data_IF_091322880359
#
_entry.id   IF_091322880359
#
_cell.length_a   1.000
_cell.length_b   1.000
_cell.length_c   1.000
_cell.angle_alpha   90.00
_cell.angle_beta   90.00
_cell.angle_gamma   90.00
#
_symmetry.space_group_name_H-M   'P 1'
#
loop_
_entity.id
_entity.type
_entity.pdbx_description
1 polymer ?
#
# COMPACT_ATOMS: atom_id res chain seq x y z
N UNK A 1 -27.81 7.24 -25.77
CA UNK A 1 -26.65 6.63 -24.13
C UNK A 1 -25.72 6.59 -25.24
N UNK A 2 -24.71 7.35 -25.22
CA UNK A 2 -23.46 6.72 -25.64
C UNK A 2 -22.53 6.18 -24.84
N UNK A 3 -22.13 4.41 -25.91
CA UNK A 3 -21.51 3.40 -25.55
C UNK A 3 -20.21 3.71 -25.74
N UNK A 4 -19.49 4.66 -24.76
CA UNK A 4 -17.96 4.91 -24.72
C UNK A 4 -17.45 3.69 -24.19
N UNK A 5 -16.41 2.85 -24.84
CA UNK A 5 -15.44 1.88 -24.42
C UNK A 5 -15.20 2.58 -22.96
N UNK A 6 -15.10 1.42 -21.90
CA UNK A 6 -14.18 1.66 -20.59
C UNK A 6 -12.96 1.84 -20.78
N UNK A 7 -12.33 3.01 -20.26
CA UNK A 7 -10.46 2.44 -20.26
C UNK A 7 -10.19 1.77 -19.55
N UNK A 8 -9.44 0.64 -19.79
CA UNK A 8 -9.30 -0.66 -19.44
C UNK A 8 -8.20 -0.71 -18.94
N UNK A 9 -7.32 -0.66 -17.68
CA UNK A 9 -5.75 -0.84 -17.54
C UNK A 9 -5.49 -2.43 -18.20
N UNK A 10 -4.17 -2.42 -18.94
CA UNK A 10 -3.51 -3.64 -19.21
C UNK A 10 -2.48 -4.33 -18.24
N UNK A 11 -2.77 -5.56 -18.06
CA UNK A 11 -1.52 -6.22 -16.94
C UNK A 11 -0.28 -5.28 -16.92
N UNK A 12 0.29 -4.57 -17.61
CA UNK A 12 2.09 -4.30 -18.10
C UNK A 12 1.42 -2.32 -17.12
N UNK A 13 0.44 -1.97 -17.37
CA UNK A 13 0.12 -0.51 -17.34
C UNK A 13 0.10 -0.58 -15.46
N UNK A 14 -0.94 -2.02 -14.54
CA UNK A 14 -1.32 -2.42 -13.39
C UNK A 14 0.18 -2.59 -12.45
N UNK A 15 1.07 -2.99 -13.60
CA UNK A 15 2.76 -3.58 -12.83
C UNK A 15 3.18 -1.92 -12.65
N UNK A 16 3.36 -1.65 -13.43
CA UNK A 16 4.13 -0.04 -13.82
C UNK A 16 3.28 0.34 -12.55
N UNK A 17 2.20 0.89 -12.17
CA UNK A 17 1.32 1.48 -11.29
C UNK A 17 1.31 1.08 -10.13
N UNK A 18 1.74 -0.18 -9.97
CA UNK A 18 1.95 -0.98 -8.35
C UNK A 18 3.32 -0.70 -7.89
N UNK A 19 4.59 -0.77 -9.16
CA UNK A 19 5.78 -0.34 -8.53
C UNK A 19 5.67 1.01 -8.24
N UNK A 20 5.37 1.95 -9.24
CA UNK A 20 5.44 3.60 -8.56
C UNK A 20 4.91 3.61 -7.65
N UNK A 21 3.42 3.00 -7.21
CA UNK A 21 2.73 3.40 -5.67
C UNK A 21 3.44 3.20 -4.54
N UNK A 22 4.35 1.98 -5.20
CA UNK A 22 5.17 1.28 -3.78
C UNK A 22 6.53 2.25 -3.26
N UNK A 23 7.20 2.67 -4.52
CA UNK A 23 8.15 3.74 -3.77
C UNK A 23 7.62 5.06 -3.93
N UNK A 24 8.16 5.65 -2.38
CA UNK A 24 7.82 6.73 -1.90
C UNK A 24 9.27 7.10 -1.00
N UNK A 25 9.28 8.31 -0.67
CA UNK A 25 10.11 9.09 0.23
C UNK A 25 11.01 8.76 1.52
N UNK A 26 10.07 8.04 1.98
CA UNK A 26 10.28 7.63 3.72
C UNK A 26 11.38 6.51 3.61
N UNK A 27 11.59 5.65 3.09
CA UNK A 27 12.77 5.21 2.47
C UNK A 27 14.19 5.87 3.05
N UNK A 28 14.28 6.86 1.66
CA UNK A 28 15.61 7.66 1.63
C UNK A 28 15.72 8.58 3.19
N UNK A 29 14.97 9.04 3.69
CA UNK A 29 14.94 10.10 4.74
C UNK A 29 15.16 8.92 6.07
N UNK A 30 14.16 8.07 6.35
CA UNK A 30 15.12 7.35 7.38
C UNK A 30 15.62 6.21 7.74
N UNK A 31 16.40 6.22 6.47
CA UNK A 31 17.54 5.13 6.01
C UNK A 31 18.64 5.80 7.18
N UNK A 32 19.01 6.84 7.52
CA UNK A 32 20.31 6.84 7.98
C UNK A 32 19.95 6.92 9.66
N UNK A 33 18.78 7.03 9.85
CA UNK A 33 17.75 7.43 11.63
C UNK A 33 18.25 5.61 11.86
N UNK A 34 17.43 4.95 11.09
CA UNK A 34 17.73 3.27 11.17
C UNK A 34 18.93 2.74 11.33
N UNK A 35 20.18 2.94 10.30
CA UNK A 35 21.70 2.87 10.87
C UNK A 35 21.92 3.17 11.73
N UNK A 36 21.78 4.86 11.80
CA UNK A 36 22.18 5.50 13.19
C UNK A 36 22.09 4.68 14.72
N UNK A 37 20.76 4.56 14.67
CA UNK A 37 19.87 3.67 15.99
C UNK A 37 20.09 2.13 16.09
N UNK A 38 19.87 1.54 14.72
CA UNK A 38 19.95 -0.50 14.89
C UNK A 38 21.53 -1.09 14.82
N UNK A 39 22.57 -0.01 13.97
CA UNK A 39 23.15 -0.60 13.05
C UNK A 39 22.81 -1.19 11.92
N UNK A 40 24.06 -1.89 11.25
CA UNK A 40 23.59 -2.26 9.68
C UNK A 40 23.00 -3.45 10.35
N UNK A 41 23.65 -4.37 11.03
CA UNK A 41 23.22 -5.56 11.16
C UNK A 41 21.81 -5.36 11.88
N UNK A 42 21.55 -4.79 12.77
CA UNK A 42 19.78 -4.45 12.96
C UNK A 42 18.98 -4.23 11.99
N UNK A 43 19.39 -2.80 11.63
CA UNK A 43 18.47 -2.97 9.70
C UNK A 43 18.65 -3.85 9.00
N UNK A 44 19.54 -4.66 8.75
CA UNK A 44 18.87 -5.99 7.73
C UNK A 44 18.39 -6.69 8.37
N UNK A 45 17.96 -6.94 9.86
CA UNK A 45 17.30 -8.04 10.10
C UNK A 45 15.83 -7.47 10.35
N UNK A 46 15.75 -6.06 10.20
CA UNK A 46 14.71 -5.63 10.39
C UNK A 46 14.00 -5.34 9.21
N UNK A 47 14.46 -4.87 8.42
CA UNK A 47 14.09 -5.33 6.79
C UNK A 47 13.18 -6.73 6.35
N UNK A 48 14.24 -8.03 6.71
CA UNK A 48 14.27 -9.07 6.44
C UNK A 48 12.75 -9.99 7.10
N UNK A 49 12.97 -9.25 8.11
CA UNK A 49 11.25 -9.77 8.93
C UNK A 49 10.34 -8.93 8.50
N UNK A 50 10.31 -7.51 8.34
CA UNK A 50 9.57 -6.53 7.62
C UNK A 50 8.75 -7.21 6.77
N UNK A 51 9.59 -7.69 5.63
CA UNK A 51 9.48 -7.80 4.12
C UNK A 51 8.61 -9.52 4.26
N UNK A 52 9.13 -10.49 4.85
CA UNK A 52 8.39 -11.32 5.31
C UNK A 52 7.09 -11.54 5.84
N UNK A 53 6.66 -10.80 6.48
CA UNK A 53 5.57 -10.48 7.29
C UNK A 53 4.63 -9.75 6.43
N UNK A 54 5.07 -8.30 5.36
CA UNK A 54 4.12 -7.79 4.32
C UNK A 54 3.94 -8.73 3.00
N UNK A 55 4.69 -10.26 2.70
CA UNK A 55 4.55 -11.26 1.69
C UNK A 55 3.77 -12.11 2.01
N UNK A 56 3.52 -12.16 3.67
CA UNK A 56 2.67 -13.20 3.87
C UNK A 56 0.98 -12.10 3.81
N UNK A 57 0.78 -11.17 3.96
CA UNK A 57 -0.10 -10.25 3.57
C UNK A 57 -0.80 -10.27 2.52
N UNK A 58 0.34 -10.03 1.24
CA UNK A 58 0.49 -9.84 -0.26
C UNK A 58 -0.32 -11.31 -0.74
N UNK A 59 0.18 -12.24 -0.21
CA UNK A 59 -0.18 -13.25 -0.61
C UNK A 59 -1.86 -13.89 -0.39
N UNK A 60 -2.41 -13.19 0.98
CA UNK A 60 -3.40 -13.58 1.38
C UNK A 60 -4.33 -12.34 0.33
N UNK A 61 -4.04 -11.43 -0.19
CA UNK A 61 -4.73 -10.25 -0.95
C UNK A 61 -4.27 -10.56 -2.28
N UNK A 62 -3.36 -11.64 -2.40
CA UNK A 62 -4.05 -12.66 -4.26
C UNK A 62 -5.04 -13.35 -4.00
N UNK A 63 -4.98 -14.41 -3.01
CA UNK A 63 -6.21 -15.49 -3.13
C UNK A 63 -7.49 -14.44 -3.08
N UNK A 64 -7.38 -13.44 -2.30
CA UNK A 64 -8.82 -12.71 -2.30
C UNK A 64 -9.15 -11.92 -3.28
N UNK A 65 -8.19 -11.64 -4.45
CA UNK A 65 -7.98 -11.02 -5.57
C UNK A 65 -8.57 -11.68 -6.51
N UNK A 66 -8.20 -12.49 -6.67
CA UNK A 66 -8.60 -13.73 -7.58
C UNK A 66 -9.97 -14.42 -6.82
N UNK A 67 -10.08 -14.87 -5.72
CA UNK A 67 -11.49 -15.32 -5.47
C UNK A 67 -12.67 -14.28 -5.45
N UNK A 68 -12.73 -12.92 -5.25
CA UNK A 68 -13.30 -11.76 -5.42
C UNK A 68 -12.85 -10.46 -6.41
N UNK A 69 -13.40 -10.64 -8.05
CA UNK A 69 -12.79 -9.84 -8.56
C UNK A 69 -13.91 -8.38 -9.03
N UNK A 70 -13.85 -8.50 -7.63
CA UNK A 70 -14.62 -6.96 -7.46
C UNK A 70 -14.08 -5.76 -7.30
N UNK A 71 -14.62 -4.37 -7.58
CA UNK A 71 -14.25 -2.97 -7.75
C UNK A 71 -14.23 -2.43 -6.18
N UNK A 72 -13.65 -2.25 -5.73
CA UNK A 72 -13.76 -1.90 -3.93
C UNK A 72 -13.03 -2.71 -3.41
N UNK A 73 -12.50 -3.52 -3.87
CA UNK A 73 -11.20 -4.45 -2.99
C UNK A 73 -11.72 -4.88 -1.58
N UNK A 74 -10.82 -4.08 -0.35
CA UNK A 74 -10.95 -3.86 1.17
C UNK A 74 -12.38 -3.76 1.51
N UNK A 75 -13.33 -3.10 0.86
CA UNK A 75 -14.43 -2.98 1.23
C UNK A 75 -15.73 -3.75 1.46
N UNK A 76 -15.09 -4.57 -0.16
CA UNK A 76 -15.94 -5.83 -0.44
C UNK A 76 -15.39 -7.00 0.64
N UNK A 77 -14.25 -7.31 0.77
CA UNK A 77 -13.85 -8.20 1.71
C UNK A 77 -14.10 -8.56 2.73
N UNK A 78 -14.10 -6.94 3.40
CA UNK A 78 -13.93 -6.72 5.18
C UNK A 78 -16.04 -6.77 5.43
N UNK A 79 -16.57 -6.60 4.03
CA UNK A 79 -18.18 -6.75 4.25
C UNK A 79 -18.52 -8.05 3.94
N UNK A 80 -17.66 -8.90 3.48
CA UNK A 80 -18.21 -10.36 3.38
C UNK A 80 -17.79 -11.16 4.66
N UNK A 81 -17.11 -10.56 5.39
CA UNK A 81 -16.20 -11.41 6.04
C UNK A 81 -16.94 -10.87 7.38
N UNK A 82 -16.90 -9.45 8.03
CA UNK A 82 -17.46 -9.32 9.20
C UNK A 82 -18.44 -7.97 9.39
N UNK A 83 -19.09 -8.08 8.50
CA UNK A 83 -20.45 -7.32 7.78
C UNK A 83 -20.34 -6.03 7.62
N UNK A 84 -21.54 -4.87 7.62
CA UNK A 84 -21.55 -3.94 7.03
C UNK A 84 -20.61 -2.85 7.76
N UNK A 85 -20.91 -2.77 9.69
CA UNK A 85 -20.05 -1.52 10.58
C UNK A 85 -18.72 -1.70 10.80
N UNK A 86 -18.20 -3.01 10.64
CA UNK A 86 -16.69 -3.33 10.13
C UNK A 86 -16.29 -2.93 9.14
N UNK A 87 -16.84 -3.42 8.29
CA UNK A 87 -16.34 -2.77 6.70
C UNK A 87 -16.58 -0.79 6.38
N UNK A 88 -17.44 -0.08 7.18
CA UNK A 88 -17.51 0.99 7.13
C UNK A 88 -16.37 1.41 7.94
N UNK A 89 -16.30 1.06 9.02
CA UNK A 89 -15.00 1.48 10.19
C UNK A 89 -13.51 0.75 9.32
N UNK A 90 -13.37 0.19 8.84
CA UNK A 90 -12.25 -0.24 7.43
C UNK A 90 -12.19 0.70 6.38
N UNK A 91 -13.23 1.11 5.96
CA UNK A 91 -13.27 1.97 4.68
C UNK A 91 -12.69 3.00 4.91
N UNK A 92 -12.88 3.61 6.05
CA UNK A 92 -13.13 5.18 6.89
C UNK A 92 -11.02 4.79 6.77
N UNK A 93 -10.62 3.86 7.97
CA UNK A 93 -9.15 3.72 7.99
C UNK A 93 -8.10 3.69 6.85
N UNK A 94 -8.53 3.18 5.72
CA UNK A 94 -7.80 3.21 4.56
C UNK A 94 -7.97 4.59 3.95
N UNK A 95 -9.25 5.24 3.82
CA UNK A 95 -8.94 6.52 3.73
C UNK A 95 -8.27 7.24 4.22
N UNK A 96 -8.44 7.38 5.31
CA UNK A 96 -7.42 7.86 6.00
C UNK A 96 -5.76 8.01 5.98
N UNK A 97 -5.45 6.69 5.94
CA UNK A 97 -4.26 5.69 5.38
C UNK A 97 -3.81 6.51 4.24
N UNK A 98 -4.44 6.42 3.31
CA UNK A 98 -4.20 7.59 2.37
C UNK A 98 -3.94 8.79 1.93
N UNK A 99 -5.08 9.76 2.69
CA UNK A 99 -4.59 10.86 2.61
C UNK A 99 -3.34 11.30 3.76
N UNK A 100 -3.06 10.44 5.01
CA UNK A 100 -2.03 10.66 6.10
C UNK A 100 -0.95 10.46 4.58
N UNK A 101 -0.50 9.88 4.00
CA UNK A 101 0.31 9.02 2.77
C UNK A 101 0.68 10.53 2.19
N UNK A 102 0.00 10.95 1.71
CA UNK A 102 -0.18 12.23 0.51
C UNK A 102 0.43 13.31 1.60
N UNK A 103 -0.16 13.37 2.83
CA UNK A 103 0.59 14.50 3.52
C UNK A 103 2.46 14.49 4.01
N UNK A 104 2.31 12.82 4.03
CA UNK A 104 3.72 12.57 4.80
C UNK A 104 4.69 12.67 3.56
N UNK A 105 4.53 12.31 2.35
CA UNK A 105 5.42 12.59 0.73
C UNK A 105 5.27 14.02 0.61
N UNK A 106 4.54 14.87 0.83
CA UNK A 106 4.68 16.53 0.51
C UNK A 106 5.42 17.05 1.89
N UNK A 107 5.74 17.16 3.06
CA UNK A 107 6.23 17.48 3.56
C UNK A 107 7.74 16.39 3.64
N UNK A 108 8.24 15.32 3.17
CA UNK A 108 8.94 14.21 2.70
C UNK A 108 10.17 14.85 1.63
N UNK A 109 9.26 15.96 0.39
CA UNK A 109 10.06 16.20 -0.69
C UNK A 109 10.62 17.63 -0.53
N UNK A 110 10.58 18.54 0.76
CA UNK A 110 11.47 19.62 0.58
C UNK A 110 12.93 19.29 1.34
N UNK A 111 12.36 18.47 2.11
CA UNK A 111 13.54 17.96 3.28
C UNK A 111 14.38 16.96 2.53
N UNK A 112 13.99 16.43 1.43
CA UNK A 112 15.09 15.54 0.54
C UNK A 112 15.99 16.46 -0.68
N UNK A 113 15.11 17.71 -0.60
CA UNK A 113 15.96 18.80 -1.69
C UNK A 113 17.36 19.45 -1.09
N UNK A 114 17.08 19.51 0.66
CA UNK A 114 18.04 20.38 0.70
C UNK A 114 19.39 19.39 1.15
#
# INVERSE_FOLDING_TARGET
>A
MSTGFAKTLLNREVLALSCGAMIGWSWVLLTGEWLARAGTLGTLVAFVIGSGIVLLISLTYAELAAAMPLTGGEHHYTKRALGYTASFVASWAVVVAYVTVCVFESAALPTALE
#
